data_IF_388392808736
#
_entry.id   IF_388392808736
#
_cell.length_a   1.000
_cell.length_b   1.000
_cell.length_c   1.000
_cell.angle_alpha   90.00
_cell.angle_beta   90.00
_cell.angle_gamma   90.00
#
_symmetry.space_group_name_H-M   'P 1'
#
loop_
_entity.id
_entity.type
_entity.pdbx_description
1 polymer ?
#
# COMPACT_ATOMS: atom_id res chain seq x y z
N UNK A 1 3.52 -0.86 -2.84
CA UNK A 1 2.53 -1.56 -3.61
C UNK A 1 3.87 -2.11 -4.85
N UNK A 2 3.37 -3.45 -5.40
CA UNK A 2 4.23 -3.59 -6.65
C UNK A 2 3.48 -3.60 -7.96
N UNK A 3 4.64 -3.52 -9.25
CA UNK A 3 4.11 -4.02 -10.37
C UNK A 3 3.38 -4.65 -10.60
N UNK A 4 3.36 -6.41 -10.50
CA UNK A 4 2.50 -7.32 -10.29
C UNK A 4 1.60 -6.94 -9.87
N UNK A 5 0.80 -6.86 -8.81
CA UNK A 5 0.08 -6.33 -8.00
C UNK A 5 -1.28 -5.35 -8.99
N UNK A 6 -0.49 -3.94 -9.44
CA UNK A 6 -1.29 -3.43 -10.38
C UNK A 6 -1.63 -3.98 -11.48
N UNK A 7 -1.04 -4.90 -12.18
CA UNK A 7 -0.56 -5.70 -13.16
C UNK A 7 -2.32 -6.62 -13.48
N UNK A 8 -2.61 -7.29 -12.22
CA UNK A 8 -3.31 -8.29 -11.88
C UNK A 8 -4.41 -7.77 -11.03
N UNK A 9 -4.56 -6.48 -10.68
CA UNK A 9 -5.80 -6.10 -10.19
C UNK A 9 -6.24 -5.31 -11.69
N UNK A 10 -5.92 -4.72 -12.78
CA UNK A 10 -5.85 -3.92 -13.54
C UNK A 10 -6.43 -4.88 -14.72
N UNK A 11 -6.04 -6.38 -14.64
CA UNK A 11 -6.18 -7.07 -15.82
C UNK A 11 -7.09 -7.23 -16.76
N UNK A 12 -8.27 -6.48 -16.46
CA UNK A 12 -9.53 -6.67 -17.22
C UNK A 12 -9.64 -5.02 -18.29
N UNK A 13 -8.23 -4.32 -17.67
CA UNK A 13 -7.79 -2.98 -18.21
C UNK A 13 -6.68 -3.02 -19.78
N UNK A 14 -6.64 -2.50 -20.75
CA UNK A 14 -5.85 -2.63 -21.59
C UNK A 14 -4.54 -1.71 -21.25
N UNK A 15 -3.68 -2.22 -20.73
CA UNK A 15 -2.08 -1.54 -19.66
C UNK A 15 -1.00 -0.43 -20.44
N UNK A 16 -1.53 0.49 -20.91
CA UNK A 16 -0.84 1.59 -21.85
C UNK A 16 0.77 1.37 -21.22
N UNK A 17 0.71 2.21 -19.86
CA UNK A 17 1.70 2.17 -18.94
C UNK A 17 1.96 1.82 -17.84
N UNK A 18 3.00 1.11 -17.48
CA UNK A 18 2.63 0.79 -16.01
C UNK A 18 4.29 0.60 -15.56
N UNK A 19 4.62 1.71 -14.65
CA UNK A 19 6.17 1.94 -14.27
C UNK A 19 6.54 1.90 -12.24
N UNK A 20 7.66 2.08 -12.36
CA UNK A 20 7.46 2.83 -10.77
C UNK A 20 7.97 3.75 -10.57
N UNK A 21 6.89 4.76 -9.76
CA UNK A 21 7.42 6.03 -9.60
C UNK A 21 9.14 5.84 -9.07
N UNK A 22 9.63 7.15 -9.49
CA UNK A 22 11.08 7.30 -9.17
C UNK A 22 11.28 8.12 -7.95
N UNK A 23 10.26 8.65 -7.39
CA UNK A 23 10.73 9.96 -6.87
C UNK A 23 10.40 9.37 -5.02
N UNK A 24 9.09 8.05 -5.04
CA UNK A 24 8.02 7.69 -4.12
C UNK A 24 8.32 6.21 -4.16
N UNK A 25 8.17 5.65 -3.01
CA UNK A 25 7.70 3.85 -2.82
C UNK A 25 6.55 3.47 -3.80
N UNK A 26 6.18 3.73 -4.92
CA UNK A 26 4.67 3.80 -5.53
C UNK A 26 5.24 3.33 -6.83
N UNK A 27 3.54 3.44 -8.15
CA UNK A 27 3.39 2.49 -9.30
C UNK A 27 2.89 3.87 -9.69
N UNK A 28 3.03 4.16 -10.89
CA UNK A 28 2.43 4.96 -12.21
C UNK A 28 1.58 3.72 -12.93
N UNK A 29 0.14 4.27 -13.01
CA UNK A 29 -0.53 3.31 -14.30
C UNK A 29 -1.25 3.90 -14.84
N UNK A 30 -1.13 4.00 -16.46
CA UNK A 30 -1.99 4.48 -17.44
C UNK A 30 -2.73 2.89 -18.00
N UNK A 31 -4.13 3.39 -18.26
CA UNK A 31 -5.08 2.26 -18.51
C UNK A 31 -6.16 2.93 -18.85
N UNK A 32 -6.65 2.11 -20.21
CA UNK A 32 -7.84 2.12 -20.49
C UNK A 32 -8.73 0.71 -20.82
N UNK A 33 -10.23 1.08 -20.33
CA UNK A 33 -11.32 0.21 -20.52
C UNK A 33 -11.39 -0.68 -22.27
N UNK A 34 -10.92 -1.60 -22.33
CA UNK A 34 -11.39 -1.98 -23.44
C UNK A 34 -12.61 -1.62 -24.17
N UNK A 35 -13.03 -1.96 -25.07
CA UNK A 35 -14.28 -1.73 -26.30
C UNK A 35 -15.37 -2.93 -25.83
N UNK A 36 -14.55 -4.18 -24.77
CA UNK A 36 -15.96 -5.32 -24.82
C UNK A 36 -15.44 -5.34 -22.86
N UNK A 37 -15.33 -4.55 -22.53
CA UNK A 37 -14.89 -4.55 -20.89
C UNK A 37 -15.78 -5.28 -20.31
N UNK A 38 -15.18 -6.37 -19.41
CA UNK A 38 -15.72 -7.26 -18.78
C UNK A 38 -15.06 -7.22 -17.04
N UNK A 39 -15.71 -7.19 -16.14
CA UNK A 39 -15.01 -6.46 -14.61
C UNK A 39 -14.04 -8.09 -14.21
N UNK A 40 -12.98 -7.71 -14.11
CA UNK A 40 -12.18 -8.93 -13.90
C UNK A 40 -12.69 -9.56 -12.16
N UNK A 41 -12.38 -11.01 -11.90
CA UNK A 41 -12.60 -11.27 -10.96
C UNK A 41 -11.63 -10.92 -9.41
N UNK A 42 -12.00 -10.54 -8.65
CA UNK A 42 -10.57 -9.76 -7.51
C UNK A 42 -10.78 -10.71 -6.46
N UNK A 43 -12.02 -11.42 -6.15
CA UNK A 43 -11.84 -12.12 -5.20
C UNK A 43 -10.57 -13.41 -4.57
N UNK A 44 -9.96 -13.39 -5.74
CA UNK A 44 -8.95 -14.16 -4.65
C UNK A 44 -7.23 -13.24 -5.19
N UNK A 45 -7.64 -11.95 -5.17
CA UNK A 45 -6.56 -11.14 -4.93
C UNK A 45 -6.03 -10.72 -3.42
N UNK A 46 -5.34 -10.78 -2.46
CA UNK A 46 -4.84 -10.01 -1.20
C UNK A 46 -4.29 -8.99 -1.50
N UNK A 47 -4.94 -7.63 -1.31
CA UNK A 47 -4.14 -6.40 -0.84
C UNK A 47 -3.59 -6.34 0.66
N UNK A 48 -2.32 -5.60 0.46
CA UNK A 48 -1.73 -5.10 1.60
C UNK A 48 -2.33 -4.35 2.70
N UNK A 49 -2.96 -4.85 3.90
CA UNK A 49 -4.05 -3.35 4.56
C UNK A 49 -3.20 -3.02 5.36
N UNK A 50 -3.01 -1.65 5.10
CA UNK A 50 -2.40 -0.02 5.48
C UNK A 50 -2.35 -0.07 7.37
N UNK A 51 -3.56 -0.61 7.65
CA UNK A 51 -4.17 -0.97 8.90
C UNK A 51 -3.39 -2.25 9.53
N UNK A 52 -3.34 -3.53 8.96
CA UNK A 52 -2.58 -4.48 9.87
C UNK A 52 -1.15 -4.83 9.28
N UNK A 53 -0.88 -3.85 8.34
CA UNK A 53 0.67 -4.31 8.21
C UNK A 53 0.71 -5.70 7.27
N UNK A 54 -0.03 -6.24 6.57
CA UNK A 54 -0.09 -6.93 6.34
C UNK A 54 -0.98 -7.21 5.33
N UNK A 55 -0.86 -8.90 3.96
CA UNK A 55 -2.05 -8.67 3.06
C UNK A 55 -3.17 -9.62 3.66
N UNK A 56 -4.17 -8.59 3.18
CA UNK A 56 -5.84 -9.28 3.73
C UNK A 56 -6.73 -9.36 2.42
N UNK A 57 -7.89 -10.49 2.55
CA UNK A 57 -8.96 -10.02 1.50
C UNK A 57 -9.97 -9.33 2.03
N UNK A 58 -10.11 -9.56 3.33
CA UNK A 58 -11.13 -8.67 3.84
C UNK A 58 -10.73 -7.24 4.35
N UNK A 59 -12.23 -6.37 4.15
CA UNK A 59 -11.77 -5.02 4.67
C UNK A 59 -11.58 -5.21 6.30
N UNK A 60 -10.40 -4.12 6.68
CA UNK A 60 -9.89 -3.99 7.90
C UNK A 60 -10.77 -3.54 9.08
N UNK A 61 -11.16 -3.79 9.90
CA UNK A 61 -11.76 -2.53 11.43
C UNK A 61 -10.08 -1.61 11.53
N UNK A 62 -10.53 -0.95 12.31
CA UNK A 62 -9.34 -0.13 12.77
C UNK A 62 -9.22 -1.10 14.35
N UNK A 63 -10.15 -1.45 14.89
CA UNK A 63 -10.02 -2.49 16.23
C UNK A 63 -8.79 -3.24 16.13
N UNK A 64 -8.83 -3.75 14.75
CA UNK A 64 -8.06 -4.99 14.39
C UNK A 64 -6.09 -4.14 14.18
N UNK A 65 -6.18 -3.49 14.23
CA UNK A 65 -4.78 -2.74 14.28
C UNK A 65 -3.67 -3.16 15.34
N UNK A 66 -2.87 -3.83 14.76
CA UNK A 66 -1.81 -4.29 16.07
C UNK A 66 -1.43 -2.86 16.32
N UNK A 67 -1.46 -2.77 18.29
CA UNK A 67 -1.12 -1.90 18.87
C UNK A 67 0.37 -1.38 18.59
N UNK A 68 1.91 -1.80 18.19
CA UNK A 68 2.59 -1.99 17.93
C UNK A 68 2.47 -0.58 16.78
N UNK A 69 1.51 -1.23 15.72
CA UNK A 69 1.71 -0.07 14.34
C UNK A 69 1.11 1.25 14.88
N UNK A 70 -0.31 0.90 15.54
CA UNK A 70 -0.76 1.80 15.97
C UNK A 70 -0.37 3.46 16.42
N UNK A 71 0.66 2.67 17.75
CA UNK A 71 1.49 3.79 18.29
C UNK A 71 2.44 4.08 17.34
N UNK A 72 2.73 3.60 16.77
CA UNK A 72 4.24 3.98 15.80
C UNK A 72 4.13 5.13 15.16
N UNK A 73 2.50 4.79 14.50
CA UNK A 73 1.89 6.02 13.57
C UNK A 73 1.30 7.27 14.24
N UNK A 74 0.94 6.70 15.46
CA UNK A 74 1.23 8.12 16.61
C UNK A 74 2.37 8.82 16.82
N UNK A 75 3.50 8.54 16.80
CA UNK A 75 4.57 8.61 17.13
C UNK A 75 4.81 9.51 15.89
N UNK A 76 5.23 8.92 14.65
CA UNK A 76 5.60 9.39 13.83
C UNK A 76 4.66 10.81 13.09
N UNK A 77 3.55 10.75 13.31
CA UNK A 77 2.38 12.02 13.01
C UNK A 77 2.78 13.17 14.31
N UNK A 78 3.30 12.90 15.38
CA UNK A 78 3.02 13.83 16.30
C UNK A 78 4.00 15.10 16.05
N UNK A 79 4.44 15.36 15.15
CA UNK A 79 5.57 16.39 14.73
C UNK A 79 6.74 15.97 15.84
N UNK A 80 6.95 15.25 16.69
CA UNK A 80 8.05 14.97 17.84
C UNK A 80 9.06 14.21 16.60
N UNK A 81 8.86 13.97 15.25
CA UNK A 81 9.95 13.11 14.57
C UNK A 81 10.63 13.47 14.35
N UNK A 82 10.50 14.65 14.01
CA UNK A 82 11.95 16.18 13.86
C UNK A 82 12.83 16.44 15.14
N UNK A 83 12.55 16.05 16.34
CA UNK A 83 13.11 16.01 17.61
C UNK A 83 13.84 14.86 17.97
N UNK A 84 13.40 13.56 17.10
CA UNK A 84 14.16 12.31 17.23
C UNK A 84 15.65 11.67 16.72
N UNK A 85 16.41 11.39 17.25
CA UNK A 85 17.41 10.97 17.15
C UNK A 85 17.30 9.84 15.47
N UNK A 86 18.26 10.19 14.47
CA UNK A 86 17.85 9.43 12.60
C UNK A 86 18.32 8.28 12.99
N UNK A 87 18.42 7.23 14.40
CA UNK A 87 18.67 5.85 14.66
C UNK A 87 17.12 5.66 14.92
N UNK A 88 16.47 6.17 15.82
CA UNK A 88 15.10 5.84 16.29
C UNK A 88 14.10 6.07 15.22
N UNK A 89 14.43 7.09 14.66
CA UNK A 89 13.53 7.43 13.21
C UNK A 89 13.57 6.09 12.30
N UNK A 90 14.83 5.88 11.61
CA UNK A 90 15.47 4.43 10.88
C UNK A 90 14.53 3.34 11.57
N UNK A 91 14.32 3.04 13.10
CA UNK A 91 13.91 1.93 13.55
C UNK A 91 12.22 1.89 12.97
N UNK A 92 11.90 3.06 13.80
CA UNK A 92 10.07 3.31 13.80
C UNK A 92 9.53 3.14 11.93
N UNK A 93 10.55 3.86 10.95
CA UNK A 93 10.04 3.98 9.90
C UNK A 93 10.22 2.11 9.27
N UNK A 94 11.20 1.38 9.64
CA UNK A 94 11.43 -0.28 9.52
C UNK A 94 10.44 -0.93 9.77
N UNK A 95 9.55 -0.34 11.43
CA UNK A 95 8.37 -1.11 11.69
C UNK A 95 7.07 -0.96 11.29
N UNK A 96 6.86 0.03 10.52
CA UNK A 96 5.98 0.50 9.52
C UNK A 96 5.30 0.19 8.38
N UNK A 97 7.32 0.22 7.53
CA UNK A 97 7.46 -0.76 6.00
C UNK A 97 7.03 -2.08 5.95
#
# INVERSE_FOLDING_TARGET
MRLSDMARIFRDFEIITLMRDPMEPGVFLKARKPMNWRPADLSNIELYSMILGRRTRDIPSLDGMPILRRVTLTILNLRLASTMPGALRRLLTRAVS
#
